data_IF_060252767906
#
_entry.id   IF_060252767906
#
_cell.length_a   1.000
_cell.length_b   1.000
_cell.length_c   1.000
_cell.angle_alpha   90.00
_cell.angle_beta   90.00
_cell.angle_gamma   90.00
#
_symmetry.space_group_name_H-M   'P 1'
#
loop_
_entity.id
_entity.type
_entity.pdbx_description
1 polymer ?
#
# COMPACT_ATOMS: atom_id res chain seq x y z
N UNK A 1 -16.52 -22.34 -5.93
CA UNK A 1 -15.17 -21.21 -5.58
C UNK A 1 -15.59 -20.98 -4.03
N UNK A 2 -14.53 -21.33 -2.81
CA UNK A 2 -15.31 -21.05 -1.73
C UNK A 2 -15.45 -19.43 -1.55
N UNK A 3 -16.90 -19.42 -0.87
CA UNK A 3 -17.19 -17.96 -0.49
C UNK A 3 -16.55 -17.56 0.75
N UNK A 4 -15.43 -16.18 0.13
CA UNK A 4 -14.96 -15.87 1.58
C UNK A 4 -15.21 -14.42 1.94
N UNK A 5 -15.97 -14.35 2.82
CA UNK A 5 -16.21 -13.01 3.45
C UNK A 5 -15.48 -12.23 4.73
N UNK A 6 -14.95 -11.33 4.30
CA UNK A 6 -14.16 -10.42 5.19
C UNK A 6 -14.97 -8.92 6.60
N UNK A 7 -13.94 -8.98 7.42
CA UNK A 7 -14.25 -8.31 8.21
C UNK A 7 -12.88 -7.42 8.55
N UNK A 8 -12.79 -6.16 7.47
CA UNK A 8 -11.53 -5.39 7.76
C UNK A 8 -11.83 -4.42 9.12
N UNK A 9 -10.44 -4.50 9.47
CA UNK A 9 -10.45 -3.46 10.68
C UNK A 9 -8.79 -2.57 10.89
N UNK A 10 -9.64 -1.21 10.61
CA UNK A 10 -8.18 -0.43 11.34
C UNK A 10 -8.73 0.84 11.77
N UNK A 11 -7.27 1.56 11.95
CA UNK A 11 -7.49 2.95 13.33
C UNK A 11 -7.69 3.88 12.23
N UNK A 12 -8.51 4.17 11.35
CA UNK A 12 -8.86 5.51 10.39
C UNK A 12 -8.16 5.73 9.58
N UNK A 13 -6.76 5.36 9.89
CA UNK A 13 -5.29 5.61 8.82
C UNK A 13 -5.65 5.18 7.21
N UNK A 14 -5.93 6.14 6.47
CA UNK A 14 -5.99 5.94 5.02
C UNK A 14 -5.21 5.20 4.32
N UNK A 15 -3.59 5.03 5.08
CA UNK A 15 -2.60 4.06 4.53
C UNK A 15 -3.01 2.68 4.61
N UNK A 16 -3.61 2.15 5.73
CA UNK A 16 -4.06 1.36 6.59
C UNK A 16 -4.76 0.85 5.99
N UNK A 17 -6.13 1.60 5.94
CA UNK A 17 -7.64 0.97 5.21
C UNK A 17 -7.48 0.64 3.46
N UNK A 18 -6.41 1.29 2.69
CA UNK A 18 -5.90 1.14 1.41
C UNK A 18 -5.55 -0.20 1.63
N UNK A 19 -4.50 -0.46 2.55
CA UNK A 19 -3.78 -1.92 2.89
C UNK A 19 -4.86 -3.32 2.86
N UNK A 20 -5.47 -3.29 3.91
CA UNK A 20 -6.55 -3.84 4.46
C UNK A 20 -8.02 -4.21 3.19
N UNK A 21 -8.08 -3.09 2.80
CA UNK A 21 -9.18 -3.38 1.74
C UNK A 21 -9.17 -3.98 0.14
N UNK A 22 -7.37 -3.56 -0.15
CA UNK A 22 -6.53 -4.28 -0.97
C UNK A 22 -6.26 -5.80 -0.72
N UNK A 23 -6.19 -6.43 -0.02
CA UNK A 23 -6.02 -7.48 0.46
C UNK A 23 -7.32 -8.57 0.09
N UNK A 24 -8.52 -7.46 0.78
CA UNK A 24 -9.89 -7.75 0.87
C UNK A 24 -10.24 -8.21 -0.95
N UNK A 25 -10.27 -6.96 -1.25
CA UNK A 25 -10.39 -7.02 -3.18
C UNK A 25 -9.19 -8.46 -3.69
N UNK A 26 -8.54 -8.86 -3.33
CA UNK A 26 -7.82 -9.61 -3.83
C UNK A 26 -8.08 -11.01 -3.43
N UNK A 27 -8.61 -11.69 -2.54
CA UNK A 27 -8.79 -13.07 -2.05
C UNK A 27 -10.54 -13.06 -1.75
N UNK A 28 -11.32 -12.12 -1.44
CA UNK A 28 -12.97 -12.03 -0.88
C UNK A 28 -13.51 -11.71 -1.99
N UNK A 29 -15.12 -12.29 -1.75
CA UNK A 29 -15.86 -12.15 -2.45
C UNK A 29 -16.69 -10.80 -2.16
N UNK A 30 -16.42 -10.05 -0.78
CA UNK A 30 -17.34 -9.28 -0.31
C UNK A 30 -16.48 -8.66 1.38
N UNK A 31 -16.11 -7.31 1.67
CA UNK A 31 -15.80 -7.38 3.21
C UNK A 31 -16.86 -6.00 3.54
N UNK A 32 -16.72 -5.79 4.75
CA UNK A 32 -17.13 -5.05 5.63
C UNK A 32 -16.05 -4.41 6.42
N UNK A 33 -15.76 -2.67 6.20
CA UNK A 33 -14.67 -2.19 7.07
C UNK A 33 -15.29 -1.64 8.45
N UNK A 34 -14.66 -1.78 9.27
CA UNK A 34 -14.34 -1.67 10.56
C UNK A 34 -13.66 -0.84 11.42
N UNK A 35 -13.99 0.56 11.51
CA UNK A 35 -12.67 1.18 12.45
C UNK A 35 -12.87 1.54 13.90
N UNK A 36 -12.01 0.93 14.75
CA UNK A 36 -11.88 0.37 15.72
C UNK A 36 -11.73 2.04 16.49
N UNK A 37 -12.59 2.12 17.22
CA UNK A 37 -11.85 3.65 18.39
C UNK A 37 -11.70 2.77 19.70
N UNK A 38 -10.11 2.92 19.91
CA UNK A 38 -9.53 2.89 21.33
C UNK A 38 -10.38 4.04 22.17
N UNK A 39 -10.42 3.54 23.71
CA UNK A 39 -11.20 4.02 24.64
C UNK A 39 -9.83 5.47 25.26
N UNK A 40 -10.18 6.46 25.35
CA UNK A 40 -9.42 7.53 25.96
C UNK A 40 -7.74 6.99 26.48
N UNK A 41 -8.29 5.99 27.78
CA UNK A 41 -7.15 5.56 28.61
C UNK A 41 -6.32 5.08 28.06
N UNK A 42 -6.46 4.13 27.20
CA UNK A 42 -5.54 3.23 26.02
C UNK A 42 -5.09 4.00 25.36
N UNK A 43 -5.44 5.33 24.62
CA UNK A 43 -5.20 5.71 23.48
C UNK A 43 -3.09 6.51 23.43
N UNK A 44 -3.04 6.83 24.54
CA UNK A 44 -1.11 7.16 24.88
C UNK A 44 -0.61 6.26 24.92
N UNK A 45 -1.26 4.87 25.33
CA UNK A 45 0.10 3.89 25.88
C UNK A 45 0.34 3.07 24.32
N UNK A 46 2.13 2.96 25.14
CA UNK A 46 2.68 1.85 23.71
C UNK A 46 1.44 0.54 23.46
N UNK A 47 1.75 0.36 22.42
CA UNK A 47 0.83 -1.25 22.36
C UNK A 47 1.09 -2.07 22.76
N UNK A 48 2.03 -2.35 23.22
CA UNK A 48 2.43 -3.37 23.96
C UNK A 48 1.65 -3.50 25.18
N UNK A 49 1.18 -2.59 25.56
CA UNK A 49 0.80 -2.32 27.10
C UNK A 49 -1.30 -2.15 27.01
N UNK A 50 -1.44 -2.32 25.66
CA UNK A 50 -3.10 -2.21 25.44
C UNK A 50 -3.50 -3.62 25.29
N UNK A 51 -4.54 -3.93 26.59
CA UNK A 51 -5.27 -5.21 26.52
C UNK A 51 -5.79 -5.53 25.04
N UNK A 52 -5.75 -7.00 24.95
CA UNK A 52 -6.71 -7.82 23.67
C UNK A 52 -7.81 -7.97 24.38
N UNK A 53 -8.68 -6.90 24.56
CA UNK A 53 -10.22 -7.22 25.60
C UNK A 53 -10.81 -5.85 24.84
N UNK A 54 -12.55 -6.41 25.06
CA UNK A 54 -13.54 -4.89 24.70
C UNK A 54 -13.33 -4.21 25.44
N UNK A 55 -13.26 -4.14 26.78
CA UNK A 55 -12.77 -2.98 27.53
C UNK A 55 -11.60 -1.68 26.96
N UNK A 56 -10.38 -2.63 26.06
CA UNK A 56 -9.98 -1.48 25.37
C UNK A 56 -10.51 -0.61 24.68
N UNK A 57 -11.69 -0.53 23.73
CA UNK A 57 -12.56 -0.08 23.03
C UNK A 57 -13.94 0.14 23.11
N UNK A 58 -14.13 1.68 22.09
CA UNK A 58 -15.64 1.60 22.62
C UNK A 58 -16.95 1.11 21.71
N UNK A 59 -16.34 0.57 20.54
CA UNK A 59 -17.42 0.16 19.48
C UNK A 59 -16.95 -1.36 19.00
N UNK A 60 -16.16 -2.03 19.55
CA UNK A 60 -15.52 -3.18 19.44
C UNK A 60 -16.97 -4.51 19.30
N UNK A 61 -18.06 -3.75 20.33
CA UNK A 61 -19.22 -4.85 20.54
C UNK A 61 -20.29 -4.84 19.04
N UNK A 62 -20.01 -3.66 18.61
CA UNK A 62 -20.63 -3.57 17.19
C UNK A 62 -20.79 -4.33 16.11
N UNK A 63 -19.15 -5.16 16.06
CA UNK A 63 -19.04 -6.57 15.59
C UNK A 63 -19.56 -7.44 15.43
N UNK A 64 -20.41 -8.19 14.97
CA UNK A 64 -21.12 -9.16 15.05
C UNK A 64 -20.79 -9.56 14.30
N UNK A 65 -20.19 -11.47 14.52
CA UNK A 65 -20.33 -12.76 13.90
C UNK A 65 -20.32 -13.91 14.21
N UNK A 66 -21.63 -14.30 13.28
CA UNK A 66 -22.55 -15.05 13.37
C UNK A 66 -21.82 -16.44 12.33
N UNK A 67 -21.38 -16.23 11.51
CA UNK A 67 -20.73 -17.40 10.83
C UNK A 67 -18.86 -16.99 10.12
N UNK A 68 -18.39 -18.10 9.47
CA UNK A 68 -17.11 -18.22 8.99
C UNK A 68 -16.80 -17.05 8.64
N UNK A 69 -15.90 -16.52 8.62
CA UNK A 69 -15.37 -14.55 8.40
C UNK A 69 -13.66 -14.45 8.48
N UNK A 70 -12.93 -13.80 7.63
CA UNK A 70 -11.40 -13.47 7.35
C UNK A 70 -11.71 -11.94 8.58
N UNK A 71 -11.13 -11.98 9.30
CA UNK A 71 -10.96 -11.10 10.18
C UNK A 71 -9.36 -10.45 9.58
N UNK A 72 -9.08 -9.39 8.75
CA UNK A 72 -7.78 -8.68 8.18
C UNK A 72 -7.34 -7.13 8.78
N UNK A 73 -6.38 -7.25 9.25
CA UNK A 73 -6.16 -6.05 9.89
C UNK A 73 -4.79 -5.55 9.37
N UNK A 74 -4.92 -4.21 9.68
CA UNK A 74 -3.28 -3.21 10.27
C UNK A 74 -3.42 -2.28 10.48
N UNK A 75 -2.14 -2.47 10.72
CA UNK A 75 -1.41 -1.17 12.27
C UNK A 75 -1.54 -1.47 13.53
N UNK A 76 -0.89 -0.18 14.40
CA UNK A 76 -0.62 -0.95 15.62
C UNK A 76 -1.33 -1.21 16.29
N UNK A 77 -3.15 -0.42 16.02
CA UNK A 77 -4.10 -0.51 17.31
C UNK A 77 -5.32 -1.81 16.78
N UNK A 78 -5.44 -1.78 15.62
CA UNK A 78 -5.96 -3.18 15.07
C UNK A 78 -5.37 -4.25 15.29
N UNK A 79 -3.63 -4.64 15.60
CA UNK A 79 -3.81 -5.84 16.38
C UNK A 79 -4.19 -6.13 17.64
N UNK A 80 -4.34 -5.53 18.62
CA UNK A 80 -5.32 -5.95 20.12
C UNK A 80 -6.97 -6.62 19.74
N UNK A 81 -7.70 -5.44 18.82
CA UNK A 81 -8.40 -5.74 18.39
C UNK A 81 -8.66 -7.12 17.64
N UNK A 82 -7.69 -8.05 16.66
CA UNK A 82 -8.32 -8.72 15.71
C UNK A 82 -7.96 -10.07 16.96
N UNK A 83 -6.88 -10.24 17.39
CA UNK A 83 -6.57 -11.05 18.59
C UNK A 83 -7.96 -10.59 20.07
N UNK A 84 -8.74 -10.15 20.15
CA UNK A 84 -9.61 -10.18 21.17
C UNK A 84 -10.82 -10.61 19.97
N UNK A 85 -11.08 -10.57 19.09
CA UNK A 85 -11.97 -11.21 17.76
C UNK A 85 -12.15 -12.68 18.11
N UNK A 86 -10.85 -12.56 17.82
CA UNK A 86 -10.36 -14.29 17.69
C UNK A 86 -10.38 -15.13 18.84
N UNK A 87 -10.25 -14.74 19.71
CA UNK A 87 -10.50 -15.19 21.16
C UNK A 87 -11.86 -15.36 21.02
N UNK A 88 -12.56 -14.56 21.57
CA UNK A 88 -14.08 -14.67 21.44
C UNK A 88 -14.91 -15.12 20.88
N UNK A 89 -14.99 -15.04 19.09
CA UNK A 89 -15.32 -15.98 18.09
C UNK A 89 -14.43 -16.94 17.55
N UNK A 90 -14.25 -17.24 18.33
CA UNK A 90 -13.10 -19.06 18.26
C UNK A 90 -14.11 -19.93 17.50
N UNK A 91 -13.25 -20.35 16.56
CA UNK A 91 -13.77 -21.25 15.49
C UNK A 91 -15.14 -20.27 14.38
N UNK A 92 -14.92 -19.50 14.33
CA UNK A 92 -15.67 -18.35 13.28
C UNK A 92 -14.86 -17.53 12.53
N UNK A 93 -13.49 -17.06 13.50
CA UNK A 93 -12.74 -15.95 13.22
C UNK A 93 -11.25 -16.21 11.86
N UNK A 94 -11.22 -16.64 11.11
CA UNK A 94 -9.72 -16.40 10.07
C UNK A 94 -8.82 -14.97 10.49
N UNK A 95 -7.87 -15.14 11.34
CA UNK A 95 -7.14 -14.07 11.73
C UNK A 95 -6.09 -13.77 10.77
N UNK A 96 -6.24 -12.93 9.96
CA UNK A 96 -5.14 -11.98 8.98
C UNK A 96 -4.61 -10.37 9.71
N UNK A 97 -3.33 -10.76 9.77
CA UNK A 97 -2.39 -9.22 9.64
C UNK A 97 -1.97 -8.83 8.92
N UNK A 98 -1.76 -7.69 8.75
CA UNK A 98 -0.76 -7.03 7.44
C UNK A 98 0.03 -6.10 8.25
N UNK A 99 1.41 -6.40 7.64
CA UNK A 99 2.72 -6.01 8.13
C UNK A 99 3.27 -7.15 9.54
N UNK A 100 4.34 -6.42 10.32
CA UNK A 100 4.68 -7.70 11.45
C UNK A 100 4.01 -6.56 12.37
N UNK A 101 3.14 -7.86 12.99
CA UNK A 101 2.27 -7.20 14.07
C UNK A 101 3.34 -7.04 15.76
N UNK A 102 4.84 -6.78 15.82
CA UNK A 102 5.28 -7.01 17.42
C UNK A 102 4.94 -7.06 18.09
N UNK A 103 4.38 -8.13 18.42
CA UNK A 103 3.82 -9.29 19.15
C UNK A 103 3.78 -10.57 18.97
N UNK A 104 3.15 -11.68 19.97
CA UNK A 104 3.60 -13.15 19.74
C UNK A 104 3.03 -13.57 18.18
N UNK A 105 3.29 -14.05 17.55
CA UNK A 105 3.13 -13.80 15.73
C UNK A 105 2.17 -15.56 15.97
N UNK A 106 2.15 -15.97 16.85
CA UNK A 106 1.35 -17.35 17.46
C UNK A 106 -0.45 -16.93 17.32
N UNK A 107 -0.66 -15.86 17.80
CA UNK A 107 -1.88 -15.10 17.94
C UNK A 107 -2.63 -14.77 16.65
N UNK A 108 -2.51 -14.86 15.71
CA UNK A 108 -2.37 -15.03 13.99
C UNK A 108 -2.29 -16.18 13.37
N UNK A 109 -3.28 -16.96 12.19
CA UNK A 109 -3.21 -17.68 11.62
C UNK A 109 -2.50 -17.37 10.42
N UNK A 110 -2.47 -16.41 9.96
CA UNK A 110 -2.19 -15.81 8.48
C UNK A 110 -1.31 -14.41 9.36
N UNK A 111 -0.34 -14.02 8.36
CA UNK A 111 0.58 -12.47 8.49
C UNK A 111 0.92 -12.51 7.44
N UNK A 112 0.63 -11.20 6.67
CA UNK A 112 1.02 -10.64 5.49
C UNK A 112 1.95 -9.56 5.59
N UNK A 113 3.43 -9.51 5.22
CA UNK A 113 4.39 -8.79 5.70
C UNK A 113 5.07 -8.17 4.51
N UNK A 114 5.89 -7.21 4.38
CA UNK A 114 6.45 -7.20 3.13
C UNK A 114 7.31 -7.58 3.42
N UNK A 115 8.41 -7.88 1.95
CA UNK A 115 9.83 -8.95 2.26
C UNK A 115 10.84 -8.43 2.53
N UNK A 116 11.13 -6.83 2.46
CA UNK A 116 11.55 -6.35 3.01
C UNK A 116 12.13 -5.66 5.12
N UNK A 117 10.85 -6.22 5.35
CA UNK A 117 11.11 -6.65 6.55
C UNK A 117 11.62 -8.16 7.16
N UNK A 118 11.54 -9.11 6.47
CA UNK A 118 12.33 -10.08 6.28
C UNK A 118 11.94 -10.84 7.37
N UNK A 119 10.31 -10.82 7.61
CA UNK A 119 9.89 -11.70 8.86
C UNK A 119 9.69 -13.07 7.99
N UNK A 120 10.34 -14.37 9.08
CA UNK A 120 10.64 -15.55 8.62
C UNK A 120 9.75 -16.25 9.54
N UNK A 121 8.55 -16.51 9.60
CA UNK A 121 7.69 -17.30 10.59
C UNK A 121 6.65 -18.21 9.35
N UNK A 122 6.30 -19.27 9.93
CA UNK A 122 5.31 -20.39 9.37
C UNK A 122 4.13 -20.44 8.47
N UNK A 123 3.54 -19.07 9.63
CA UNK A 123 2.50 -18.26 9.44
C UNK A 123 2.45 -17.42 8.51
N UNK A 124 3.51 -17.12 8.00
CA UNK A 124 3.61 -15.53 6.96
C UNK A 124 4.04 -15.89 5.93
N UNK A 125 3.40 -14.80 4.86
CA UNK A 125 3.31 -14.76 3.43
C UNK A 125 4.00 -13.15 3.08
N UNK A 126 5.21 -13.37 2.45
CA UNK A 126 6.08 -12.16 2.08
C UNK A 126 4.89 -11.30 0.63
N UNK A 127 5.21 -10.26 0.69
CA UNK A 127 4.53 -9.59 -0.25
C UNK A 127 6.03 -8.46 -0.72
N UNK A 128 6.17 -8.58 -2.22
CA UNK A 128 7.14 -8.07 -2.92
C UNK A 128 6.68 -6.09 -2.80
N UNK A 129 5.41 -5.97 -3.82
CA UNK A 129 4.52 -4.29 -3.32
C UNK A 129 3.92 -4.62 -2.26
N UNK A 130 3.74 -3.02 -1.69
CA UNK A 130 2.95 -2.91 -1.49
C UNK A 130 1.38 -2.81 -1.29
N UNK A 131 0.40 -3.60 -0.61
CA UNK A 131 -1.24 -4.17 -0.67
C UNK A 131 -1.77 -2.47 -0.88
N UNK A 132 -2.67 -1.98 -1.88
CA UNK A 132 -3.51 -1.06 -2.05
C UNK A 132 -4.63 -1.13 -2.75
N UNK A 133 -6.09 -0.20 -2.37
CA UNK A 133 -7.11 -0.30 -3.19
C UNK A 133 -7.50 0.46 -4.02
N UNK A 134 -6.55 0.88 -4.88
CA UNK A 134 -6.78 1.93 -6.15
C UNK A 134 -7.22 0.72 -7.60
N UNK A 135 -7.80 1.37 -7.63
CA UNK A 135 -8.37 0.52 -8.75
C UNK A 135 -7.73 1.05 -10.51
N UNK A 136 -7.62 0.37 -11.27
CA UNK A 136 -6.84 1.02 -12.40
C UNK A 136 -7.86 0.08 -13.63
N UNK A 137 -7.63 1.41 -14.68
CA UNK A 137 -8.63 0.69 -16.00
C UNK A 137 -7.11 0.27 -16.83
N UNK A 138 -6.78 -1.58 -16.69
CA UNK A 138 -5.92 -1.87 -17.42
C UNK A 138 -6.40 -1.94 -18.61
N UNK A 139 -7.12 -1.50 -19.63
CA UNK A 139 -7.37 -1.55 -20.93
C UNK A 139 -7.38 0.07 -21.60
N UNK A 140 -7.24 1.24 -20.50
CA UNK A 140 -7.87 2.31 -21.27
C UNK A 140 -5.88 2.93 -22.16
N UNK A 141 -6.73 3.37 -23.04
CA UNK A 141 -5.68 3.88 -24.09
C UNK A 141 -4.65 4.55 -23.45
N UNK A 142 -3.90 4.71 -23.91
CA UNK A 142 -2.66 5.19 -23.06
C UNK A 142 -2.67 6.71 -24.16
N UNK A 143 -2.31 7.95 -23.33
CA UNK A 143 -1.97 9.12 -23.68
C UNK A 143 -0.69 9.34 -23.98
N UNK A 144 -0.02 10.48 -24.88
CA UNK A 144 1.11 10.81 -24.62
C UNK A 144 1.37 11.84 -23.60
N UNK A 145 1.27 11.54 -21.89
CA UNK A 145 1.70 12.16 -21.29
C UNK A 145 2.53 11.40 -19.80
N UNK A 146 3.14 12.06 -19.61
CA UNK A 146 4.04 11.53 -18.08
C UNK A 146 3.26 11.71 -16.98
N UNK A 147 3.52 10.51 -15.91
CA UNK A 147 2.84 11.18 -14.73
C UNK A 147 4.14 11.61 -14.11
N UNK A 148 4.68 12.50 -13.11
CA UNK A 148 5.97 12.41 -12.36
C UNK A 148 4.96 12.29 -10.89
N UNK A 149 5.36 11.26 -10.05
CA UNK A 149 4.87 11.25 -8.72
C UNK A 149 6.13 11.36 -7.65
N UNK A 150 5.46 12.39 -7.09
CA UNK A 150 6.58 13.13 -5.97
C UNK A 150 6.09 12.56 -4.83
N UNK A 151 6.71 11.55 -3.83
CA UNK A 151 6.71 11.62 -2.36
C UNK A 151 7.32 13.15 -1.53
N UNK A 152 7.71 13.19 -0.70
CA UNK A 152 8.56 14.44 0.36
C UNK A 152 9.53 13.66 1.29
N UNK A 153 9.43 14.66 1.97
CA UNK A 153 10.41 14.27 3.87
C UNK A 153 9.44 13.52 4.29
N UNK A 154 10.33 12.74 4.86
CA UNK A 154 10.15 11.94 6.14
C UNK A 154 11.49 11.52 6.46
N UNK A 155 11.05 10.36 7.67
CA UNK A 155 12.20 10.35 8.39
C UNK A 155 13.69 10.04 8.08
N UNK A 156 13.56 9.31 6.96
CA UNK A 156 14.81 9.03 6.14
C UNK A 156 15.22 9.98 4.76
N UNK A 157 14.06 10.39 4.22
CA UNK A 157 14.06 11.05 2.68
C UNK A 157 14.39 12.74 3.32
N UNK A 158 15.34 13.86 3.19
CA UNK A 158 15.32 15.02 3.46
C UNK A 158 14.29 15.97 2.06
N UNK A 159 14.55 15.54 1.24
CA UNK A 159 14.18 15.96 0.41
C UNK A 159 14.43 17.74 -0.04
N UNK A 160 15.49 18.06 0.36
CA UNK A 160 15.85 19.37 0.65
C UNK A 160 16.04 20.20 -0.49
N UNK A 161 16.21 21.05 -0.87
CA UNK A 161 16.26 22.65 -1.89
C UNK A 161 16.93 21.75 -3.19
N UNK A 162 18.56 21.62 -2.99
CA UNK A 162 18.73 21.02 -4.34
C UNK A 162 18.17 19.75 -4.72
N UNK A 163 17.58 19.11 -4.32
CA UNK A 163 16.68 18.20 -4.48
C UNK A 163 15.40 18.52 -5.15
N UNK A 164 14.76 19.40 -4.58
CA UNK A 164 13.76 19.71 -5.12
C UNK A 164 13.80 20.85 -6.41
N UNK A 165 14.95 21.53 -6.64
CA UNK A 165 15.56 21.94 -7.68
C UNK A 165 16.03 21.32 -9.14
N UNK A 166 16.14 19.96 -8.90
CA UNK A 166 16.62 19.40 -9.51
C UNK A 166 15.60 18.30 -10.04
N UNK A 167 14.36 18.10 -9.44
CA UNK A 167 13.23 17.68 -9.72
C UNK A 167 12.54 18.58 -10.47
N UNK A 168 12.49 20.10 -10.14
CA UNK A 168 11.78 21.29 -11.11
C UNK A 168 12.58 21.18 -12.52
N UNK A 169 13.40 21.16 -12.33
CA UNK A 169 14.27 21.03 -13.62
C UNK A 169 14.37 19.81 -14.76
N UNK A 170 13.85 18.91 -14.03
CA UNK A 170 13.35 17.31 -14.87
C UNK A 170 11.96 17.30 -15.26
N UNK A 171 11.11 18.10 -14.69
CA UNK A 171 9.75 18.49 -15.11
C UNK A 171 9.67 19.28 -16.28
N UNK A 172 10.53 20.28 -15.84
CA UNK A 172 10.58 21.69 -16.90
C UNK A 172 11.07 20.61 -18.63
N UNK A 173 12.32 19.92 -18.56
CA UNK A 173 12.99 19.19 -19.75
C UNK A 173 11.71 18.39 -20.03
N UNK A 174 11.25 17.30 -19.15
CA UNK A 174 10.15 16.45 -19.34
C UNK A 174 8.99 17.52 -20.32
N UNK A 175 8.61 18.63 -19.51
CA UNK A 175 7.09 19.09 -20.18
C UNK A 175 7.40 20.03 -21.69
N UNK A 176 8.60 20.02 -22.01
CA UNK A 176 9.13 20.44 -23.67
C UNK A 176 8.94 19.21 -24.78
N UNK A 177 9.03 17.93 -24.24
CA UNK A 177 8.39 16.75 -24.84
C UNK A 177 7.32 16.12 -24.91
N UNK A 178 6.62 16.71 -23.93
CA UNK A 178 5.39 15.65 -23.51
C UNK A 178 4.45 16.28 -22.66
N UNK A 179 3.15 15.66 -22.49
CA UNK A 179 2.70 16.92 -21.42
C UNK A 179 2.53 15.92 -19.73
N UNK A 180 2.78 16.95 -18.77
CA UNK A 180 3.57 16.30 -17.44
C UNK A 180 2.61 16.80 -16.69
N UNK A 181 2.10 15.13 -15.97
CA UNK A 181 0.95 15.60 -14.91
C UNK A 181 1.93 15.37 -13.74
N UNK A 182 2.14 16.32 -12.81
CA UNK A 182 2.98 16.19 -11.55
C UNK A 182 1.81 15.36 -10.05
N UNK A 183 2.33 15.12 -9.47
CA UNK A 183 1.27 14.32 -9.17
C UNK A 183 2.14 14.62 -7.46
N UNK A 184 1.60 15.40 -6.23
CA UNK A 184 2.78 15.34 -5.04
C UNK A 184 2.00 14.79 -3.93
N UNK A 185 2.77 14.16 -3.09
CA UNK A 185 1.63 13.55 -2.15
C UNK A 185 1.59 14.83 -0.88
N UNK A 186 0.98 14.06 0.31
CA UNK A 186 0.83 15.04 1.32
C UNK A 186 1.75 15.07 2.25
N UNK A 187 3.27 14.87 1.80
CA UNK A 187 4.71 15.17 2.27
C UNK A 187 5.24 16.28 0.89
N UNK A 188 5.12 16.33 0.01
CA UNK A 188 5.33 17.29 -0.84
C UNK A 188 5.52 18.83 -0.40
N UNK A 189 6.75 19.28 0.13
CA UNK A 189 6.65 20.87 0.53
C UNK A 189 6.02 21.81 -0.55
N UNK A 190 5.10 22.44 0.56
CA UNK A 190 4.67 23.54 -0.02
C UNK A 190 5.54 24.23 -1.24
N UNK A 191 6.59 24.97 -0.87
CA UNK A 191 7.17 25.78 -1.44
C UNK A 191 7.91 25.09 -3.13
N UNK A 192 7.97 23.64 -2.88
CA UNK A 192 8.05 23.09 -4.28
C UNK A 192 6.93 23.27 -5.28
N UNK A 193 5.81 23.02 -4.39
CA UNK A 193 4.65 23.56 -5.70
C UNK A 193 4.40 24.40 -5.96
N UNK A 194 4.74 25.86 -5.24
CA UNK A 194 4.73 26.96 -5.46
C UNK A 194 5.86 27.41 -6.66
N UNK A 195 6.79 27.00 -6.54
CA UNK A 195 7.69 27.16 -7.62
C UNK A 195 7.46 26.27 -8.68
N UNK A 196 7.23 24.81 -8.41
CA UNK A 196 6.15 24.35 -9.87
C UNK A 196 4.75 25.33 -10.60
N UNK A 197 4.43 25.99 -9.66
CA UNK A 197 3.12 27.29 -10.66
C UNK A 197 3.95 28.05 -11.27
N UNK A 198 4.82 28.63 -10.78
CA UNK A 198 6.15 29.52 -11.24
C UNK A 198 6.50 29.34 -12.79
N UNK A 199 6.85 27.98 -12.95
CA UNK A 199 6.69 27.25 -14.09
C UNK A 199 5.81 27.63 -15.37
N UNK A 200 5.97 28.49 -16.06
CA UNK A 200 5.20 29.04 -16.92
C UNK A 200 4.97 28.17 -17.89
N UNK A 201 4.28 26.96 -18.18
CA UNK A 201 4.45 25.92 -19.22
C UNK A 201 2.91 25.00 -18.80
N UNK A 202 2.63 25.42 -20.53
CA UNK A 202 1.26 24.85 -19.93
C UNK A 202 1.02 23.49 -20.60
N UNK A 203 1.80 22.36 -20.73
CA UNK A 203 2.28 21.09 -20.24
C UNK A 203 2.35 20.34 -18.91
N UNK A 204 2.71 21.30 -18.65
CA UNK A 204 2.74 20.48 -16.74
C UNK A 204 1.31 21.16 -16.28
N UNK A 205 1.05 20.16 -15.77
CA UNK A 205 -0.44 20.13 -15.21
C UNK A 205 -0.54 19.36 -13.60
N UNK A 206 -1.00 20.06 -12.71
CA UNK A 206 -0.85 19.82 -11.03
C UNK A 206 -1.97 19.25 -10.64
N UNK A 207 -1.58 18.09 -10.03
CA UNK A 207 -2.94 17.12 -9.35
C UNK A 207 -3.08 17.80 -8.09
N UNK A 208 -4.50 18.16 -7.57
CA UNK A 208 -3.99 19.07 -6.50
C UNK A 208 -4.91 18.41 -4.93
N UNK A 209 -5.96 17.58 -5.87
CA UNK A 209 -6.98 16.96 -4.73
C UNK A 209 -6.35 15.50 -4.46
N UNK A 210 -5.66 15.34 -3.35
CA UNK A 210 -4.76 14.74 -2.69
C UNK A 210 -5.20 13.38 -2.08
N UNK A 211 -6.66 13.34 -2.13
CA UNK A 211 -7.74 12.80 -1.43
C UNK A 211 -8.57 11.96 -2.15
N UNK A 212 -8.43 11.87 -3.76
CA UNK A 212 -9.21 11.24 -4.87
C UNK A 212 -8.58 10.47 -5.34
N UNK A 213 -8.61 9.15 -4.30
CA UNK A 213 -8.16 8.01 -5.19
C UNK A 213 -8.57 7.44 -6.72
N UNK A 214 -9.65 7.77 -7.11
CA UNK A 214 -10.26 7.50 -8.47
C UNK A 214 -9.36 8.73 -9.54
N UNK A 215 -9.67 9.97 -9.28
CA UNK A 215 -8.74 10.47 -10.18
C UNK A 215 -6.90 10.14 -10.36
N UNK A 216 -6.54 9.77 -8.92
CA UNK A 216 -5.19 9.17 -9.24
C UNK A 216 -5.28 8.00 -9.79
N UNK A 217 -6.02 7.18 -9.38
CA UNK A 217 -6.06 5.77 -10.40
C UNK A 217 -6.48 5.94 -11.69
N UNK A 218 -6.97 7.13 -12.35
CA UNK A 218 -7.34 7.22 -13.97
C UNK A 218 -5.96 7.58 -14.43
N UNK A 219 -5.25 8.63 -13.92
CA UNK A 219 -4.08 9.48 -13.82
C UNK A 219 -2.99 8.47 -14.16
N UNK A 220 -2.44 7.21 -13.16
CA UNK A 220 -1.80 6.11 -13.49
C UNK A 220 -2.81 5.26 -14.75
N UNK A 221 -3.59 4.82 -15.37
CA UNK A 221 -4.03 4.22 -15.68
C UNK A 221 -3.75 4.96 -17.37
N UNK A 222 -4.40 6.05 -17.77
CA UNK A 222 -4.19 6.92 -18.98
C UNK A 222 -2.28 6.95 -18.81
N UNK A 223 -1.56 7.94 -18.41
CA UNK A 223 -0.39 8.19 -19.01
C UNK A 223 0.48 6.56 -19.56
N UNK A 224 1.27 6.99 -20.44
CA UNK A 224 2.08 5.98 -21.27
C UNK A 224 3.34 5.78 -20.36
N UNK A 225 4.27 6.61 -19.29
CA UNK A 225 4.86 6.47 -18.53
C UNK A 225 5.09 7.52 -17.32
N UNK A 226 5.80 6.66 -16.27
CA UNK A 226 5.36 7.21 -14.67
C UNK A 226 6.87 7.30 -14.31
N UNK A 227 7.36 8.55 -13.73
CA UNK A 227 8.40 8.79 -12.90
C UNK A 227 7.90 8.62 -11.55
N UNK A 228 8.57 7.79 -10.53
CA UNK A 228 8.40 8.06 -9.20
C UNK A 228 9.31 8.07 -8.05
N UNK A 229 9.39 8.93 -7.19
CA UNK A 229 10.32 9.34 -6.56
C UNK A 229 10.54 8.11 -5.59
N UNK A 230 12.31 8.14 -5.06
CA UNK A 230 12.12 6.48 -4.31
C UNK A 230 12.13 6.66 -2.52
N UNK A 231 11.40 7.36 -2.51
CA UNK A 231 11.15 8.02 -1.06
C UNK A 231 9.64 7.18 -0.44
N UNK A 232 9.23 6.69 -1.31
CA UNK A 232 7.81 5.84 -0.79
C UNK A 232 7.44 4.70 -1.78
N UNK A 233 7.64 3.62 -0.86
CA UNK A 233 7.17 2.10 -1.52
C UNK A 233 6.08 1.93 -1.64
N UNK A 234 4.76 1.99 -1.21
CA UNK A 234 3.20 2.46 -1.25
C UNK A 234 3.42 3.59 -3.04
N UNK A 235 3.80 4.59 -2.77
CA UNK A 235 3.43 4.91 -4.29
C UNK A 235 4.27 4.91 -5.40
N UNK A 236 5.51 3.94 -5.43
CA UNK A 236 6.05 2.96 -6.27
C UNK A 236 4.70 2.16 -6.54
N UNK A 237 4.59 1.06 -5.44
CA UNK A 237 3.75 0.02 -5.44
C UNK A 237 2.29 0.12 -6.02
N UNK A 238 1.49 1.26 -6.31
CA UNK A 238 0.81 2.04 -6.83
C UNK A 238 1.27 1.87 -8.67
N UNK A 239 2.14 2.37 -8.55
CA UNK A 239 1.92 2.85 -9.98
C UNK A 239 2.66 1.63 -10.57
N UNK A 240 3.65 1.15 -9.83
CA UNK A 240 3.67 -0.46 -10.94
C UNK A 240 2.54 -1.23 -11.17
N UNK A 241 1.73 -1.39 -9.70
CA UNK A 241 -0.27 -2.39 -10.16
C UNK A 241 -0.45 -1.62 -11.49
N UNK A 242 -0.37 0.15 -11.71
CA UNK A 242 -1.40 0.06 -12.68
C UNK A 242 -0.48 -0.21 -14.52
N UNK A 243 0.44 -1.13 -14.18
CA UNK A 243 0.78 -1.65 -15.21
C UNK A 243 1.45 -1.01 -16.55
N UNK A 244 1.42 0.97 -15.84
CA UNK A 244 2.41 1.29 -17.03
C UNK A 244 3.76 1.48 -16.72
N UNK A 245 4.91 1.55 -17.46
CA UNK A 245 5.82 1.45 -17.49
C UNK A 245 6.30 2.81 -16.51
N UNK A 246 7.09 2.46 -15.21
CA UNK A 246 7.55 3.09 -14.38
C UNK A 246 9.07 3.28 -14.19
N UNK A 247 9.56 4.39 -13.72
CA UNK A 247 10.91 5.16 -13.41
C UNK A 247 11.28 5.29 -12.07
N UNK A 248 12.30 4.83 -11.46
CA UNK A 248 12.14 5.19 -10.26
C UNK A 248 13.53 6.63 -10.51
N UNK A 249 12.64 7.64 -9.55
CA UNK A 249 13.54 8.68 -9.84
C UNK A 249 14.65 8.85 -8.18
N UNK A 250 15.51 8.86 -8.28
CA UNK A 250 16.84 8.34 -7.15
C UNK A 250 16.91 9.59 -6.86
N UNK A 251 17.19 10.39 -5.72
CA UNK A 251 18.01 11.36 -5.47
C UNK A 251 19.14 11.29 -4.50
N UNK A 252 20.09 11.82 -4.35
CA UNK A 252 21.10 11.61 -3.33
C UNK A 252 20.75 12.11 -1.44
N UNK A 253 21.19 11.11 -1.20
CA UNK A 253 20.83 10.73 0.67
C UNK A 253 22.06 10.05 1.10
N UNK A 254 22.52 10.85 2.71
CA UNK A 254 23.70 10.34 2.78
C UNK A 254 23.58 8.80 3.60
N UNK A 255 21.77 8.62 3.66
CA UNK A 255 21.34 6.97 4.42
C UNK A 255 20.16 6.70 4.06
N UNK A 256 20.21 6.06 2.94
CA UNK A 256 19.13 5.45 2.47
C UNK A 256 18.78 4.28 3.50
N UNK A 257 17.70 3.95 4.23
CA UNK A 257 17.67 3.05 4.35
C UNK A 257 17.51 1.41 4.39
N UNK A 258 17.94 0.80 4.52
CA UNK A 258 18.40 -0.88 4.33
C UNK A 258 16.51 -1.18 3.73
N UNK A 259 15.86 -1.43 3.97
CA UNK A 259 14.30 -1.96 3.97
C UNK A 259 14.25 -0.79 2.54
N UNK A 260 14.70 0.21 1.89
CA UNK A 260 13.99 0.82 0.83
C UNK A 260 15.13 0.49 0.10
N UNK A 261 16.10 0.62 0.43
CA UNK A 261 17.60 -0.36 -0.99
C UNK A 261 16.94 -1.69 -1.05
N UNK A 262 16.70 -3.03 -0.31
CA UNK A 262 16.08 -3.99 -0.44
C UNK A 262 15.09 -4.18 -1.67
N UNK A 263 13.96 -2.99 -1.03
CA UNK A 263 12.88 -2.87 -2.06
C UNK A 263 13.12 -2.40 -3.25
N UNK A 264 13.46 -1.78 -3.60
CA UNK A 264 13.88 -1.07 -4.80
C UNK A 264 14.96 -2.14 -5.76
N UNK A 265 15.90 -2.50 -4.93
CA UNK A 265 16.72 -3.78 -5.85
C UNK A 265 15.43 -4.70 -6.12
N UNK A 266 14.82 -5.58 -5.55
CA UNK A 266 14.17 -6.44 -5.44
C UNK A 266 13.26 -6.47 -6.95
N UNK A 267 12.15 -5.35 -6.62
CA UNK A 267 11.40 -4.35 -8.01
C UNK A 267 12.20 -4.32 -9.09
N UNK A 268 13.38 -3.98 -9.13
CA UNK A 268 14.79 -3.61 -10.30
C UNK A 268 14.57 -5.06 -10.90
N UNK A 269 15.29 -6.22 -10.03
CA UNK A 269 15.30 -7.34 -10.04
C UNK A 269 14.30 -7.95 -11.04
N UNK A 270 12.82 -7.90 -10.53
CA UNK A 270 12.32 -8.62 -11.18
C UNK A 270 12.04 -7.59 -12.20
N UNK A 271 12.00 -6.62 -12.50
CA UNK A 271 11.69 -6.03 -14.31
C UNK A 271 10.56 -4.90 -13.76
N UNK A 272 10.06 -4.75 -13.07
CA UNK A 272 8.89 -3.77 -12.57
C UNK A 272 9.10 -2.61 -12.74
N UNK A 273 10.86 -2.48 -12.45
CA UNK A 273 11.03 -0.70 -12.68
C UNK A 273 12.53 -0.69 -13.02
N UNK A 274 12.60 0.59 -13.96
CA UNK A 274 13.75 0.94 -14.04
C UNK A 274 14.25 2.47 -13.26
N UNK A 275 15.88 2.44 -13.25
CA UNK A 275 15.90 4.04 -12.90
C UNK A 275 15.20 5.19 -14.02
N UNK A 276 15.05 6.29 -13.70
CA UNK A 276 15.12 7.17 -14.16
C UNK A 276 16.00 7.97 -15.28
N UNK A 277 15.68 8.24 -16.60
CA UNK A 277 16.85 8.96 -17.44
C UNK A 277 16.04 9.56 -18.43
N UNK A 278 16.50 10.57 -18.51
CA UNK A 278 15.82 11.96 -20.19
C UNK A 278 15.24 11.02 -20.82
N UNK A 279 16.32 10.43 -21.12
CA UNK A 279 16.28 9.02 -22.62
C UNK A 279 15.43 7.47 -22.17
N UNK A 280 14.44 7.99 -21.45
CA UNK A 280 13.47 6.89 -21.42
C UNK A 280 12.79 6.56 -22.17
N UNK A 281 12.18 5.16 -22.06
CA UNK A 281 10.96 4.89 -23.55
C UNK A 281 10.07 4.56 -22.84
N UNK A 282 8.82 4.28 -23.25
CA UNK A 282 7.53 3.94 -22.50
C UNK A 282 7.79 1.65 -23.09
N UNK A 283 7.18 1.56 -22.04
CA UNK A 283 7.40 0.06 -21.75
C UNK A 283 6.17 -0.44 -20.37
N UNK A 284 5.57 -1.73 -20.49
CA UNK A 284 4.96 -2.10 -19.79
C UNK A 284 5.53 -3.29 -18.79
N UNK A 285 4.56 -3.58 -17.96
CA UNK A 285 4.51 -5.28 -17.05
C UNK A 285 3.43 -5.17 -16.53
N UNK A 286 3.79 -6.70 -16.66
CA UNK A 286 2.14 -7.41 -16.31
C UNK A 286 2.36 -7.76 -14.76
N UNK A 287 1.13 -7.58 -13.85
CA UNK A 287 0.81 -7.87 -12.35
C UNK A 287 -0.05 -8.80 -12.14
N UNK A 288 -0.49 -9.85 -13.42
CA UNK A 288 -1.19 -11.00 -13.50
C UNK A 288 -0.58 -12.20 -13.04
N UNK A 289 0.12 -12.18 -13.46
CA UNK A 289 1.52 -13.84 -12.33
C UNK A 289 1.46 -13.35 -11.09
N UNK A 290 1.91 -11.95 -11.27
CA UNK A 290 2.66 -11.55 -9.21
C UNK A 290 1.00 -11.91 -8.58
N UNK A 291 0.08 -11.43 -8.91
CA UNK A 291 -0.92 -11.57 -8.31
C UNK A 291 -1.81 -12.38 -7.93
N UNK A 292 -1.80 -13.46 -9.39
CA UNK A 292 -2.14 -15.21 -9.16
C UNK A 292 -1.38 -15.21 -8.16
N UNK A 293 0.20 -15.59 -8.26
CA UNK A 293 1.02 -16.29 -7.00
C UNK A 293 0.55 -16.18 -5.71
N UNK A 294 0.44 -14.81 -5.76
CA UNK A 294 -0.22 -14.02 -4.23
C UNK A 294 -1.47 -14.71 -3.67
N UNK A 295 -2.15 -14.61 -4.40
CA UNK A 295 -3.28 -15.04 -4.30
C UNK A 295 -3.33 -16.35 -3.89
N UNK A 296 -2.76 -17.36 -4.87
CA UNK A 296 -2.92 -18.71 -4.85
C UNK A 296 -2.37 -19.29 -3.62
N UNK A 297 -1.10 -18.49 -2.86
CA UNK A 297 0.09 -18.81 -1.67
C UNK A 297 -1.32 -18.22 -0.50
N UNK A 298 -1.97 -17.08 -0.40
CA UNK A 298 -2.70 -16.79 0.63
C UNK A 298 -4.17 -18.05 0.55
N UNK A 299 -4.60 -18.30 -0.43
CA UNK A 299 -6.12 -19.09 -0.48
C UNK A 299 -5.40 -20.68 0.16
N UNK A 300 -4.04 -21.09 -0.49
CA UNK A 300 -3.96 -22.43 -0.23
C UNK A 300 -3.82 -22.38 1.81
N UNK A 301 -2.60 -21.09 2.35
CA UNK A 301 -2.55 -21.54 3.67
C UNK A 301 -3.81 -21.35 4.16
N UNK A 302 -4.70 -20.31 4.01
CA UNK A 302 -6.67 -20.44 4.18
C UNK A 302 -7.40 -21.93 4.55
N UNK A 303 -7.18 -22.23 3.16
CA UNK A 303 -7.57 -23.83 2.94
C UNK A 303 -6.92 -24.74 3.57
N UNK A 304 -5.89 -24.65 4.27
CA UNK A 304 -4.50 -25.85 4.64
C UNK A 304 -5.16 -25.69 5.94
N UNK A 305 -5.49 -24.77 6.75
CA UNK A 305 -6.20 -24.42 8.07
C UNK A 305 -7.28 -25.45 7.91
N UNK A 306 -7.26 -26.35 9.35
CA UNK A 306 -8.48 -27.35 9.60
C UNK A 306 -9.86 -26.63 9.46
N UNK A 307 -9.48 -25.21 9.91
CA UNK A 307 -10.92 -24.63 9.47
C UNK A 307 -11.94 -24.93 8.52
N UNK A 308 -10.96 -24.77 7.41
CA UNK A 308 -11.80 -24.65 6.24
C UNK A 308 -12.27 -25.98 6.03
N UNK A 309 -11.51 -27.39 6.24
CA UNK A 309 -12.44 -28.94 6.26
C UNK A 309 -12.97 -29.23 6.65
N UNK A 310 -13.45 -28.37 7.87
CA UNK A 310 -15.06 -28.95 8.48
C UNK A 310 -16.24 -27.85 7.85
N UNK A 311 -15.82 -27.91 6.88
CA UNK A 311 -17.19 -26.72 6.30
C UNK A 311 -17.71 -27.59 5.22
N UNK A 312 -17.07 -28.82 5.04
CA UNK A 312 -17.37 -29.68 3.76
C UNK A 312 -17.82 -30.97 3.94
N UNK A 313 -18.39 -30.93 5.13
CA UNK A 313 -19.07 -32.53 5.87
C UNK A 313 -20.38 -32.34 5.98
#
# INVERSE_FOLDING_TARGET
>A
MIDLKAITISEGAAGMRSQIEGLANLICNSYRNFDVQIKPFFKNLPIQLIPASANAYQNIDQIKIQSKVLVISCGKKSVKASIYLKKKFKGLVFNIHIQDPKSNHDLFDLIISPEHDRLKKPNSISTLLALHNINFDLNKKKTNSINFIIGGSNKYFKFNEETQNKILNDIYFLSEISSVNVIPSRRTPSEFIKNLSMLKNHNIKLFTNLFDPVTYGNLLSESNMQIVTWDSISMISEAISSETGTFLYEFEEDSCPKRYQLFHQMVKQKGFIKSFSRKMKPYTVSMSSYNSELKSKILNKIKSNLWFKNSVS
#
